data_IF_496279931844
#
_entry.id   IF_496279931844
#
_cell.length_a   1.000
_cell.length_b   1.000
_cell.length_c   1.000
_cell.angle_alpha   90.00
_cell.angle_beta   90.00
_cell.angle_gamma   90.00
#
_symmetry.space_group_name_H-M   'P 1'
#
loop_
_entity.id
_entity.type
_entity.pdbx_description
1 polymer ?
#
# COMPACT_ATOMS: atom_id res chain seq x y z
N UNK A 1 -16.53 -14.39 -5.94
CA UNK A 1 -17.22 -14.39 -4.54
C UNK A 1 -17.98 -12.95 -4.42
N UNK A 2 -19.21 -13.10 -3.50
CA UNK A 2 -20.04 -11.56 -3.70
C UNK A 2 -19.05 -10.48 -3.25
N UNK A 3 -19.26 -9.38 -3.77
CA UNK A 3 -19.29 -7.75 -2.69
C UNK A 3 -19.35 -7.93 -1.23
N UNK A 4 -18.15 -7.86 -0.41
CA UNK A 4 -18.49 -7.59 0.95
C UNK A 4 -17.68 -6.05 1.30
N UNK A 5 -18.19 -5.51 2.35
CA UNK A 5 -17.47 -4.45 3.31
C UNK A 5 -17.02 -4.70 4.60
N UNK A 6 -15.86 -4.66 5.10
CA UNK A 6 -15.35 -4.71 6.06
C UNK A 6 -14.72 -3.29 6.41
N UNK A 7 -14.38 -3.53 7.75
CA UNK A 7 -13.68 -2.02 8.40
C UNK A 7 -12.27 -2.65 9.15
N UNK A 8 -11.35 -2.05 9.27
CA UNK A 8 -10.16 -1.71 9.57
C UNK A 8 -9.40 -0.87 11.03
N UNK A 9 -9.71 -1.32 12.28
CA UNK A 9 -9.54 -0.30 13.10
C UNK A 9 -7.84 -0.65 13.29
N UNK A 10 -7.33 0.74 14.17
CA UNK A 10 -5.95 0.75 14.60
C UNK A 10 -6.53 0.00 15.79
N UNK A 11 -5.24 -0.61 16.39
CA UNK A 11 -5.28 -1.26 17.98
C UNK A 11 -4.42 -0.71 18.55
N UNK A 12 -4.11 -0.59 19.64
CA UNK A 12 -3.06 -0.04 20.49
C UNK A 12 -2.02 -1.33 20.45
N UNK A 13 -0.76 -1.45 20.16
CA UNK A 13 -0.34 -2.13 20.34
C UNK A 13 0.73 -2.58 22.00
N UNK A 14 0.78 -3.66 22.54
CA UNK A 14 1.26 -4.43 23.51
C UNK A 14 1.90 -3.16 24.08
N UNK A 15 2.17 -3.31 25.90
CA UNK A 15 3.33 -2.38 26.02
C UNK A 15 4.98 -2.70 25.22
N UNK A 16 5.19 -4.20 25.11
CA UNK A 16 6.54 -4.59 24.80
C UNK A 16 6.46 -4.18 23.49
N UNK A 17 5.33 -4.24 22.70
CA UNK A 17 5.28 -3.94 21.34
C UNK A 17 5.28 -2.45 20.60
N UNK A 18 5.02 -1.51 21.44
CA UNK A 18 4.66 -0.04 21.37
C UNK A 18 5.99 0.39 20.82
N UNK A 19 7.48 0.01 21.18
CA UNK A 19 8.40 0.37 20.43
C UNK A 19 9.01 0.43 19.17
N UNK A 20 8.16 -0.97 19.06
CA UNK A 20 9.26 -1.33 17.83
C UNK A 20 7.49 -1.40 16.58
N UNK A 21 6.08 -1.02 16.88
CA UNK A 21 5.21 -0.84 16.17
C UNK A 21 4.72 0.59 16.01
N UNK A 22 4.61 0.83 14.43
CA UNK A 22 4.38 2.11 14.03
C UNK A 22 3.07 1.90 13.88
N UNK A 23 2.12 1.31 13.33
CA UNK A 23 0.57 0.77 13.21
C UNK A 23 0.16 -0.93 13.34
N UNK A 24 -0.76 -1.01 13.68
CA UNK A 24 -1.55 -1.99 13.91
C UNK A 24 -2.63 -1.74 13.51
N UNK A 25 -3.39 -2.42 12.60
CA UNK A 25 -4.69 -2.43 12.19
C UNK A 25 -5.36 -4.23 12.10
N UNK A 26 -6.56 -4.03 12.44
CA UNK A 26 -7.29 -5.65 12.51
C UNK A 26 -8.88 -5.32 12.18
N UNK A 27 -9.34 -6.25 11.60
CA UNK A 27 -10.51 -5.92 11.05
C UNK A 27 -11.13 -7.94 10.94
N UNK A 28 -12.41 -7.87 10.49
CA UNK A 28 -12.62 -9.46 10.06
C UNK A 28 -13.28 -9.04 8.64
N UNK A 29 -11.89 -9.74 7.68
CA UNK A 29 -12.59 -9.68 6.51
C UNK A 29 -13.19 -10.56 5.50
N UNK A 30 -14.84 -10.83 5.89
CA UNK A 30 -16.14 -11.49 5.49
C UNK A 30 -15.37 -13.15 5.55
N UNK A 31 -15.28 -13.50 4.84
CA UNK A 31 -15.18 -15.47 4.33
C UNK A 31 -13.83 -15.93 4.94
N UNK A 32 -12.97 -14.87 4.89
CA UNK A 32 -11.40 -14.86 5.35
C UNK A 32 -11.16 -14.60 6.52
N UNK A 33 -12.19 -14.71 7.50
CA UNK A 33 -11.40 -14.33 8.91
C UNK A 33 -10.92 -13.33 9.51
N UNK A 34 -10.13 -13.46 10.56
CA UNK A 34 -9.67 -12.34 11.09
C UNK A 34 -8.17 -11.66 10.37
N UNK A 35 -8.18 -10.22 9.59
CA UNK A 35 -6.99 -9.67 9.02
C UNK A 35 -6.32 -9.18 10.28
N UNK A 36 -4.71 -9.56 10.62
CA UNK A 36 -4.06 -7.97 10.97
C UNK A 36 -3.08 -7.56 9.81
N UNK A 37 -2.82 -6.65 9.98
CA UNK A 37 -1.73 -5.67 9.35
C UNK A 37 -0.61 -5.18 10.25
N UNK A 38 0.50 -5.46 10.57
CA UNK A 38 1.41 -4.61 11.35
C UNK A 38 2.21 -3.87 10.57
N UNK A 39 2.75 -2.60 11.33
CA UNK A 39 3.94 -1.79 10.45
C UNK A 39 4.97 -2.02 11.68
N UNK A 40 5.90 -2.31 11.08
CA UNK A 40 7.30 -1.71 12.33
C UNK A 40 8.04 -1.19 11.71
N UNK A 41 8.62 -0.28 13.28
CA UNK A 41 9.01 1.01 13.23
C UNK A 41 10.54 0.73 12.96
N UNK A 42 11.27 -0.50 13.02
CA UNK A 42 12.83 -0.83 12.60
C UNK A 42 13.17 -2.13 11.86
N UNK A 43 13.41 -2.94 11.96
CA UNK A 43 12.84 -2.29 9.95
C UNK A 43 11.96 -2.24 9.61
N UNK A 44 11.78 -1.02 8.91
CA UNK A 44 10.65 -0.70 8.43
C UNK A 44 9.72 -1.83 7.57
N UNK A 45 9.23 -2.92 7.54
CA UNK A 45 8.20 -3.10 7.36
C UNK A 45 7.07 -3.86 7.61
N UNK A 46 5.59 -3.93 6.71
CA UNK A 46 4.52 -4.04 6.63
C UNK A 46 4.40 -5.95 6.61
N UNK A 47 3.84 -6.23 7.67
CA UNK A 47 3.34 -7.99 7.28
C UNK A 47 1.85 -8.18 7.59
N UNK A 48 1.42 -9.18 6.63
CA UNK A 48 -0.07 -9.37 7.25
C UNK A 48 0.04 -10.94 7.20
N UNK A 49 -0.71 -10.87 8.44
CA UNK A 49 -1.35 -12.14 9.30
C UNK A 49 -2.83 -12.32 9.15
N UNK A 50 -3.40 -13.66 8.74
CA UNK A 50 -4.78 -13.86 8.30
C UNK A 50 -4.80 -15.16 8.03
N UNK A 51 -5.67 -16.24 9.02
CA UNK A 51 -5.84 -17.56 8.33
C UNK A 51 -6.47 -18.22 7.31
N UNK A 52 -7.38 -17.30 6.66
CA UNK A 52 -7.84 -17.08 5.04
C UNK A 52 -7.05 -16.43 4.02
N UNK A 53 -5.60 -15.35 4.27
CA UNK A 53 -5.08 -14.78 3.27
C UNK A 53 -3.85 -15.58 2.91
N UNK A 54 -3.66 -15.34 1.47
CA UNK A 54 -2.41 -15.54 1.75
C UNK A 54 -1.18 -14.23 2.22
N UNK A 55 -0.15 -15.15 3.36
CA UNK A 55 0.66 -14.03 3.89
C UNK A 55 1.48 -13.47 2.91
N UNK A 56 1.63 -12.35 3.45
CA UNK A 56 2.51 -11.21 2.80
C UNK A 56 3.31 -10.27 3.64
N UNK A 57 4.37 -9.35 2.80
CA UNK A 57 5.09 -7.86 3.49
C UNK A 57 5.40 -7.28 2.15
N UNK A 58 5.68 -6.18 2.64
CA UNK A 58 6.40 -4.62 1.69
C UNK A 58 7.11 -4.05 2.81
N UNK A 59 8.38 -4.10 2.00
CA UNK A 59 9.15 -3.49 2.85
C UNK A 59 10.15 -2.72 1.90
N UNK A 60 10.75 -1.56 2.62
CA UNK A 60 11.83 -0.69 1.65
C UNK A 60 13.33 -0.90 2.07
N UNK A 61 14.47 -0.72 1.42
CA UNK A 61 15.75 -1.07 2.06
C UNK A 61 16.23 0.15 2.40
N UNK A 62 15.56 1.59 1.72
CA UNK A 62 16.26 2.63 2.23
C UNK A 62 15.00 3.53 2.65
N UNK A 63 14.37 3.37 3.69
CA UNK A 63 13.77 4.37 4.11
C UNK A 63 14.07 4.56 5.28
N UNK A 64 14.76 6.31 5.70
CA UNK A 64 14.99 7.48 6.91
C UNK A 64 14.24 7.25 7.85
N UNK A 65 13.12 7.32 7.23
CA UNK A 65 11.60 7.71 8.23
C UNK A 65 11.12 6.97 8.30
N UNK A 66 10.53 7.01 10.01
CA UNK A 66 9.65 5.99 10.15
C UNK A 66 8.11 6.58 10.13
N UNK A 67 7.65 5.42 9.64
CA UNK A 67 6.25 5.56 9.29
C UNK A 67 5.67 4.22 8.01
N UNK A 68 4.55 5.30 7.20
CA UNK A 68 4.43 4.50 5.85
C UNK A 68 5.97 4.13 5.08
N UNK A 69 5.66 2.94 4.53
CA UNK A 69 6.33 2.23 3.55
C UNK A 69 6.63 3.00 1.78
N UNK A 70 8.05 4.09 1.83
CA UNK A 70 8.33 4.10 -0.03
C UNK A 70 8.12 3.00 -0.29
N UNK A 71 7.62 3.64 -1.53
CA UNK A 71 7.03 3.16 -2.65
C UNK A 71 7.84 3.13 -4.03
N UNK A 72 8.59 2.39 -4.24
CA UNK A 72 9.68 2.58 -6.03
C UNK A 72 9.84 1.03 -6.58
N UNK A 73 10.47 1.52 -7.13
CA UNK A 73 11.22 0.01 -7.94
C UNK A 73 11.92 -0.63 -6.63
N UNK A 74 12.41 -0.22 -6.01
CA UNK A 74 13.21 -1.28 -4.95
C UNK A 74 12.62 -1.33 -3.42
N UNK A 75 10.96 -1.13 -3.95
CA UNK A 75 10.33 -1.74 -2.91
C UNK A 75 10.58 -3.24 -3.39
N UNK A 76 10.25 -3.94 -2.11
CA UNK A 76 10.04 -5.51 -1.76
C UNK A 76 8.61 -5.66 -1.20
N UNK A 77 7.58 -6.41 -2.03
CA UNK A 77 6.80 -6.64 -1.76
C UNK A 77 6.25 -8.01 -2.31
N UNK A 78 5.58 -8.77 -1.31
CA UNK A 78 5.50 -9.90 -1.42
C UNK A 78 4.27 -10.56 -0.90
N UNK A 79 3.13 -11.53 -1.97
CA UNK A 79 2.27 -11.92 -1.72
C UNK A 79 1.71 -13.64 -1.78
N UNK A 80 1.99 -14.38 -0.68
CA UNK A 80 1.99 -15.76 -1.34
C UNK A 80 3.64 -16.31 -1.60
N UNK A 81 4.37 -15.75 -1.41
CA UNK A 81 5.61 -15.98 -1.61
C UNK A 81 6.32 -15.98 -2.71
N UNK A 82 5.43 -15.13 -3.77
CA UNK A 82 5.65 -14.32 -5.17
C UNK A 82 6.17 -12.68 -4.69
N UNK A 83 7.18 -12.41 -5.22
CA UNK A 83 7.26 -10.86 -5.20
C UNK A 83 6.97 -10.17 -6.05
N UNK A 84 6.49 -8.97 -6.28
CA UNK A 84 5.51 -8.68 -6.99
C UNK A 84 6.82 -7.67 -7.75
N UNK A 85 6.65 -7.25 -8.99
CA UNK A 85 7.48 -5.80 -8.98
C UNK A 85 6.61 -4.79 -9.42
N UNK A 86 7.36 -3.85 -8.55
CA UNK A 86 7.04 -2.04 -8.29
C UNK A 86 7.40 -1.45 -9.73
N UNK A 87 6.51 -0.47 -10.44
CA UNK A 87 6.56 0.11 -10.74
C UNK A 87 5.50 1.69 -10.58
N UNK A 88 6.28 2.99 -11.11
CA UNK A 88 5.43 4.37 -10.88
C UNK A 88 6.16 4.89 -12.00
N UNK A 89 5.01 5.33 -12.50
CA UNK A 89 4.90 6.34 -14.03
C UNK A 89 4.82 7.65 -12.93
N UNK A 90 5.96 8.59 -12.50
CA UNK A 90 6.32 9.51 -11.74
C UNK A 90 6.27 10.73 -13.33
N UNK A 91 6.34 10.19 -14.41
CA UNK A 91 5.99 11.72 -15.50
C UNK A 91 4.71 11.79 -16.13
N UNK A 92 3.60 10.81 -15.62
CA UNK A 92 1.84 10.79 -16.24
C UNK A 92 2.03 12.51 -15.49
N UNK A 93 1.69 13.22 -16.76
CA UNK A 93 0.79 14.72 -15.97
C UNK A 93 -0.76 14.54 -15.77
N UNK A 94 -1.72 13.39 -15.76
CA UNK A 94 -2.92 13.13 -15.39
C UNK A 94 -3.02 12.42 -13.68
N UNK A 95 -3.33 12.01 -13.32
CA UNK A 95 -3.57 11.41 -11.62
C UNK A 95 -3.62 9.85 -12.30
N UNK A 96 -4.55 9.81 -13.56
CA UNK A 96 -4.61 8.28 -13.54
C UNK A 96 -3.66 7.96 -14.10
N UNK A 97 -2.50 8.25 -14.72
CA UNK A 97 -1.42 7.95 -15.04
C UNK A 97 -0.41 7.56 -14.28
N UNK A 98 -0.53 8.15 -13.08
CA UNK A 98 0.63 8.04 -11.94
C UNK A 98 -0.11 6.86 -11.10
N UNK A 99 -0.75 6.04 -11.33
CA UNK A 99 -1.07 4.95 -10.89
C UNK A 99 0.44 4.24 -9.98
N UNK A 100 0.60 3.28 -9.36
CA UNK A 100 1.77 2.69 -9.28
C UNK A 100 1.02 1.04 -9.81
N UNK A 101 1.91 0.83 -10.91
CA UNK A 101 1.88 -0.65 -11.65
C UNK A 101 2.54 -1.81 -10.85
N UNK A 102 2.05 -2.60 -10.81
CA UNK A 102 2.50 -3.95 -9.73
C UNK A 102 2.22 -4.95 -10.89
N UNK A 103 3.03 -5.95 -10.89
CA UNK A 103 3.33 -7.13 -11.23
C UNK A 103 3.48 -8.02 -10.66
N UNK A 104 2.15 -8.99 -10.12
CA UNK A 104 2.54 -10.21 -9.40
C UNK A 104 2.59 -11.65 -9.95
N UNK A 105 3.55 -12.52 -10.26
CA UNK A 105 2.90 -13.49 -10.94
C UNK A 105 2.56 -13.38 -12.06
N UNK A 106 2.09 -14.02 -12.82
CA UNK A 106 1.05 -13.77 -13.78
C UNK A 106 0.17 -12.13 -14.06
N UNK A 107 -0.55 -11.74 -13.10
CA UNK A 107 -1.13 -10.64 -12.64
C UNK A 107 -0.73 -9.50 -13.13
N UNK A 108 -1.35 -8.33 -13.19
CA UNK A 108 -0.74 -6.93 -13.33
C UNK A 108 -1.82 -6.40 -12.98
N UNK A 109 -1.48 -5.63 -12.10
CA UNK A 109 -2.41 -4.48 -11.06
C UNK A 109 -2.05 -2.96 -11.45
N UNK A 110 -2.62 -1.96 -11.17
CA UNK A 110 -2.78 -0.86 -11.20
C UNK A 110 -3.14 -0.41 -9.92
N UNK A 111 -2.63 0.06 -8.69
CA UNK A 111 -2.80 1.24 -7.86
C UNK A 111 -3.06 2.23 -8.00
N UNK A 112 -4.32 2.97 -7.30
CA UNK A 112 -4.48 4.64 -8.12
C UNK A 112 -5.41 5.42 -6.91
N UNK A 113 -5.20 6.62 -6.51
CA UNK A 113 -6.05 7.22 -5.58
C UNK A 113 -6.65 8.19 -6.60
N UNK A 114 -7.90 8.13 -6.27
CA UNK A 114 -9.15 8.43 -6.47
C UNK A 114 -9.26 10.00 -6.40
N UNK A 115 -9.57 11.18 -7.22
CA UNK A 115 -10.65 12.23 -6.85
C UNK A 115 -11.14 12.32 -5.74
N UNK A 116 -11.67 11.63 -5.19
CA UNK A 116 -12.69 11.24 -3.58
C UNK A 116 -12.03 11.41 -2.74
N UNK A 117 -10.12 11.24 -2.91
CA UNK A 117 -9.19 10.59 -1.83
C UNK A 117 -9.32 9.04 -1.79
N UNK A 118 -10.49 8.28 -2.22
CA UNK A 118 -10.32 6.95 -2.48
C UNK A 118 -9.49 6.39 -3.31
N UNK A 119 -9.13 5.17 -2.50
CA UNK A 119 -8.08 4.39 -3.48
C UNK A 119 -7.92 3.04 -4.11
N UNK A 120 -8.12 2.96 -4.95
CA UNK A 120 -8.47 1.82 -6.02
C UNK A 120 -7.22 0.29 -6.55
N UNK A 121 -7.50 -0.74 -6.15
CA UNK A 121 -6.57 -1.89 -6.70
C UNK A 121 -7.48 -2.20 -7.63
N UNK A 122 -6.63 -2.20 -9.22
CA UNK A 122 -7.48 -2.31 -10.17
C UNK A 122 -6.22 -3.64 -10.71
N UNK A 123 -7.37 -4.54 -11.36
CA UNK A 123 -6.45 -5.95 -12.15
C UNK A 123 -6.82 -5.25 -13.62
N UNK A 124 -5.43 -5.64 -14.43
CA UNK A 124 -5.83 -5.02 -16.16
C UNK A 124 -6.76 -5.86 -16.79
N UNK A 125 -6.95 -7.26 -15.95
CA UNK A 125 -7.58 -7.93 -16.77
C UNK A 125 -9.07 -7.97 -16.37
N UNK A 126 -9.51 -7.96 -15.12
CA UNK A 126 -10.97 -8.22 -14.43
C UNK A 126 -10.91 -6.54 -13.56
N UNK A 127 -10.73 -5.68 -13.96
CA UNK A 127 -11.07 -4.31 -13.50
C UNK A 127 -10.82 -4.22 -12.03
N UNK A 128 -11.47 -3.40 -11.26
CA UNK A 128 -11.60 -2.70 -9.58
C UNK A 128 -11.97 -3.94 -9.07
N UNK A 129 -10.76 -4.34 -7.84
CA UNK A 129 -10.73 -5.42 -7.09
C UNK A 129 -11.49 -5.31 -5.63
N UNK A 130 -10.51 -3.74 -5.31
CA UNK A 130 -11.17 -3.46 -3.99
C UNK A 130 -11.02 -2.28 -4.25
N UNK A 131 -11.40 -1.07 -3.29
CA UNK A 131 -12.03 -0.07 -3.07
C UNK A 131 -11.29 0.44 -1.38
N UNK A 132 -10.75 1.67 -1.47
CA UNK A 132 -10.37 1.89 0.04
C UNK A 132 -11.51 3.51 0.23
N UNK A 133 -11.78 3.39 1.73
CA UNK A 133 -12.63 4.59 1.36
C UNK A 133 -12.40 5.07 2.94
N UNK A 134 -12.41 6.17 3.33
CA UNK A 134 -11.97 6.86 4.56
C UNK A 134 -10.74 7.31 4.60
N UNK A 135 -10.58 8.83 5.96
CA UNK A 135 -8.78 8.96 5.93
C UNK A 135 -8.05 7.76 6.43
N UNK A 136 -6.88 7.99 5.93
CA UNK A 136 -5.58 7.27 6.48
C UNK A 136 -5.24 7.42 7.73
N UNK A 137 -5.07 7.44 8.53
CA UNK A 137 -4.20 7.19 9.71
C UNK A 137 -5.17 7.29 11.38
N UNK A 138 -5.24 6.75 12.49
CA UNK A 138 -5.57 7.20 13.43
C UNK A 138 -7.57 6.75 13.31
N UNK A 139 -8.11 6.36 12.67
CA UNK A 139 -8.88 6.20 12.24
C UNK A 139 -9.82 5.32 11.62
N UNK A 140 -10.65 4.61 11.93
CA UNK A 140 -11.01 3.44 10.95
C UNK A 140 -11.32 3.64 9.33
N UNK A 141 -10.77 2.53 9.35
CA UNK A 141 -10.36 2.20 7.62
C UNK A 141 -11.53 1.49 6.60
N UNK A 142 -12.22 1.63 6.17
CA UNK A 142 -13.35 0.94 5.02
C UNK A 142 -12.94 0.93 4.05
N UNK A 143 -12.77 -1.11 4.14
CA UNK A 143 -12.43 -1.83 2.88
C UNK A 143 -13.29 -2.41 2.03
N UNK A 144 -13.77 -2.12 0.73
CA UNK A 144 -14.89 -2.61 -0.06
C UNK A 144 -14.24 -3.58 -1.06
N UNK A 145 -14.18 -5.02 -1.35
CA UNK A 145 -14.21 -6.27 -2.01
C UNK A 145 -14.94 -6.59 -3.06
N UNK A 146 -14.46 -6.34 -3.88
CA UNK A 146 -15.92 -6.24 -5.26
C UNK A 146 -15.25 -7.48 -6.04
N UNK A 147 -16.92 -8.19 -6.42
CA UNK A 147 -16.36 -9.63 -7.53
C UNK A 147 -15.95 -8.40 -8.65
N UNK A 148 -14.63 -9.07 -9.32
CA UNK A 148 -14.17 -10.57 -9.47
C UNK A 148 -13.18 -11.21 -8.31
N UNK A 149 -13.24 -10.30 -6.81
CA UNK A 149 -11.64 -10.40 -6.33
C UNK A 149 -11.54 -11.56 -5.30
N UNK A 150 -10.81 -12.25 -5.03
CA UNK A 150 -9.84 -13.23 -4.27
C UNK A 150 -8.62 -13.03 -3.54
N UNK A 151 -8.71 -13.90 -2.70
CA UNK A 151 -7.83 -13.79 -1.38
C UNK A 151 -6.13 -12.99 -1.85
N UNK A 152 -5.71 -13.39 -2.67
CA UNK A 152 -4.48 -12.25 -3.28
C UNK A 152 -4.71 -11.17 -3.36
N UNK A 153 -6.18 -11.00 -4.14
CA UNK A 153 -5.74 -9.54 -4.55
C UNK A 153 -6.13 -8.76 -2.96
N UNK A 154 -7.50 -9.16 -2.23
CA UNK A 154 -7.65 -8.33 -0.92
C UNK A 154 -6.22 -8.99 0.04
N UNK A 155 -5.23 -9.45 -0.28
CA UNK A 155 -3.72 -9.07 0.82
C UNK A 155 -3.20 -8.55 0.24
N UNK A 156 -2.69 -8.11 -1.01
CA UNK A 156 -2.37 -7.29 -1.67
C UNK A 156 -2.89 -5.68 -1.74
N UNK A 157 -4.23 -5.59 -1.19
CA UNK A 157 -4.62 -4.05 -1.45
C UNK A 157 -4.71 -4.09 0.55
N UNK A 158 -4.75 -5.39 1.31
CA UNK A 158 -3.86 -4.78 2.51
C UNK A 158 -2.74 -4.30 3.05
N UNK A 159 -1.77 -4.77 1.78
CA UNK A 159 -0.35 -4.45 2.05
C UNK A 159 -0.60 -3.04 1.64
N UNK A 160 -1.02 -2.91 0.53
CA UNK A 160 -0.92 -1.36 0.02
C UNK A 160 -1.13 -0.26 0.95
N UNK A 161 -2.35 -0.72 2.26
CA UNK A 161 -2.22 0.22 3.31
C UNK A 161 -1.27 0.35 3.69
N UNK A 162 -0.29 -0.15 4.06
CA UNK A 162 1.17 0.26 4.26
C UNK A 162 2.14 1.33 3.63
N UNK A 163 1.48 1.36 2.46
CA UNK A 163 2.24 1.88 1.22
C UNK A 163 2.08 3.67 2.05
N UNK A 164 3.14 4.28 1.31
CA UNK A 164 3.31 5.86 1.52
C UNK A 164 2.81 6.39 0.03
N UNK A 165 1.51 6.75 -0.28
CA UNK A 165 0.75 6.96 -1.41
C UNK A 165 0.73 8.70 -1.43
N UNK A 166 1.30 9.54 -0.79
CA UNK A 166 1.23 10.94 -1.04
C UNK A 166 2.33 11.16 -1.92
N UNK A 167 2.83 10.30 -2.60
CA UNK A 167 3.77 10.73 -4.06
C UNK A 167 2.85 10.45 -5.10
N UNK A 168 1.53 9.93 -5.03
CA UNK A 168 0.47 9.50 -5.89
C UNK A 168 -0.52 10.77 -6.32
N UNK A 169 -0.47 11.49 -4.91
CA UNK A 169 -0.61 12.96 -5.42
C UNK A 169 0.14 14.28 -5.70
N UNK A 170 -0.90 15.26 -6.47
CA UNK A 170 -0.26 16.34 -7.40
C UNK A 170 0.46 17.18 -5.91
N UNK A 171 0.39 17.55 -4.52
CA UNK A 171 1.00 17.90 -4.12
C UNK A 171 2.55 17.42 -3.30
N UNK A 172 2.29 16.60 -3.39
CA UNK A 172 3.66 15.39 -3.55
C UNK A 172 4.62 15.50 -4.04
N UNK A 173 4.49 16.28 -5.36
CA UNK A 173 5.40 16.65 -6.43
C UNK A 173 6.12 17.72 -5.88
N UNK A 174 5.91 18.68 -5.20
CA UNK A 174 6.24 20.21 -4.84
C UNK A 174 7.42 19.62 -3.96
N UNK A 175 7.29 19.06 -2.77
CA UNK A 175 8.33 18.33 -2.15
C UNK A 175 9.40 17.63 -2.55
N UNK A 176 9.01 16.78 -3.37
CA UNK A 176 9.99 16.04 -3.75
C UNK A 176 11.33 16.74 -5.80
N UNK A 177 10.21 17.46 -6.45
CA UNK A 177 10.79 18.48 -7.23
C UNK A 177 11.83 19.59 -6.61
N UNK A 178 11.86 19.89 -5.44
CA UNK A 178 12.81 21.02 -5.23
C UNK A 178 13.85 20.34 -4.74
N UNK A 179 13.75 19.08 -4.25
CA UNK A 179 15.31 18.33 -4.21
C UNK A 179 16.08 18.42 -5.23
N UNK A 180 15.39 18.03 -6.73
CA UNK A 180 16.08 17.13 -8.04
C UNK A 180 16.38 18.94 -8.30
N UNK A 181 16.29 20.19 -8.15
CA UNK A 181 16.46 21.27 -8.73
C UNK A 181 17.57 21.68 -7.90
N UNK A 182 17.89 21.16 -6.88
CA UNK A 182 19.14 21.71 -6.11
C UNK A 182 20.70 20.69 -5.50
N UNK A 183 20.25 19.75 -6.69
CA UNK A 183 21.24 18.83 -6.93
C UNK A 183 22.07 18.75 -8.33
N UNK A 184 22.35 20.01 -9.11
CA UNK A 184 23.09 20.24 -10.27
C UNK A 184 23.86 21.10 -9.57
N UNK A 185 24.40 20.63 -8.60
CA UNK A 185 25.93 21.66 -8.34
C UNK A 185 26.88 21.31 -9.49
N UNK A 186 26.85 21.42 -10.55
CA UNK A 186 28.14 22.05 -11.53
C UNK A 186 29.32 22.10 -10.81
N UNK A 187 30.25 20.99 -10.52
CA UNK A 187 31.75 21.22 -10.33
C UNK A 187 32.30 20.64 -11.23
N UNK A 188 33.34 21.68 -11.33
CA UNK A 188 34.53 21.60 -12.48
C UNK A 188 34.39 21.74 -13.81
N UNK A 189 35.17 22.89 -14.06
CA UNK A 189 36.25 23.39 -14.09
C UNK A 189 36.69 24.80 -13.93
#
# INVERSE_FOLDING_TARGET
MSDFTFELVPQKPSRSERRTTFLLLTGTAGPYGEVSLKITTYPEEATLLAEGLPDGSISHPANPAEGLIAVDARTRLAVGGVTATVTQNRRALRKEGRGLGISLGDRRYTYLRLDSGEEELRDSERGAVTRRRGPFRGSRTVMVVLPPADGTDLALALLLLAADTTQLTVPGMIVSGIMSVFNNGQGNI
#
